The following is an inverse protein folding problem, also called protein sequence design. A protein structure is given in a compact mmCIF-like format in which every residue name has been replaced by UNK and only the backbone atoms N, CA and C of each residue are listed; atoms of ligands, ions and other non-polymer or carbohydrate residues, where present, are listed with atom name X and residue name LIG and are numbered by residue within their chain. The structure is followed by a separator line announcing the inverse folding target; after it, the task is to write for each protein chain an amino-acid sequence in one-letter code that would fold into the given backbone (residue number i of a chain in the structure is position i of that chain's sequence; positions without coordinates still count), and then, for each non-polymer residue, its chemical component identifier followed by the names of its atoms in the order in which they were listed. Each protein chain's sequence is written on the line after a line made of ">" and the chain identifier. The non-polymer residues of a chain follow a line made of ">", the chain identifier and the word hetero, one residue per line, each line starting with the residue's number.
data_IF_877223989728
#
_entry.id   IF_877223989728
#
_cell.length_a   1.000
_cell.length_b   1.000
_cell.length_c   1.000
_cell.angle_alpha   90.00
_cell.angle_beta   90.00
_cell.angle_gamma   90.00
#
_symmetry.space_group_name_H-M   'P 1'
#
loop_
_entity.id
_entity.type
_entity.pdbx_description
1 polymer ?
#
# COMPACT_ATOMS: atom_id res chain seq x y z
N UNK A 1 -13.17 11.59 -18.36
CA UNK A 1 -11.29 12.09 -19.17
C UNK A 1 -10.36 10.87 -18.34
N UNK A 2 -10.87 10.08 -17.81
CA UNK A 2 -9.89 8.87 -16.91
C UNK A 2 -9.64 7.81 -17.42
N UNK A 3 -10.75 6.84 -18.84
CA UNK A 3 -10.35 6.48 -19.38
C UNK A 3 -9.14 6.31 -20.25
N UNK A 4 -9.00 7.83 -20.68
CA UNK A 4 -8.16 8.50 -21.89
C UNK A 4 -6.52 8.37 -21.38
N UNK A 5 -7.23 8.76 -19.95
CA UNK A 5 -5.52 8.75 -18.76
C UNK A 5 -5.41 7.26 -18.65
N UNK A 6 -5.89 6.40 -18.58
CA UNK A 6 -5.64 5.04 -18.50
C UNK A 6 -5.18 4.89 -19.75
N UNK A 7 -5.49 4.99 -20.84
CA UNK A 7 -5.42 4.30 -22.14
C UNK A 7 -4.32 5.37 -22.62
N UNK A 8 -4.03 6.69 -22.11
CA UNK A 8 -2.58 6.81 -22.52
C UNK A 8 -1.58 6.34 -21.46
N UNK A 9 -1.64 6.61 -20.56
CA UNK A 9 -0.64 5.11 -19.73
C UNK A 9 0.04 4.12 -20.33
N UNK A 10 -1.05 3.27 -20.44
CA UNK A 10 -1.17 1.77 -21.28
C UNK A 10 -0.63 2.15 -23.17
N UNK A 11 -0.81 3.37 -23.80
CA UNK A 11 -0.21 3.02 -24.77
C UNK A 11 1.22 3.79 -24.56
N UNK A 12 1.69 5.01 -24.19
CA UNK A 12 2.95 5.20 -23.74
C UNK A 12 3.73 3.84 -23.01
N UNK A 13 3.11 3.11 -22.31
CA UNK A 13 3.61 2.20 -21.34
C UNK A 13 4.01 1.36 -22.70
N UNK A 14 2.85 1.16 -23.43
CA UNK A 14 3.40 -0.04 -24.71
C UNK A 14 4.41 0.40 -25.58
N UNK A 15 4.76 1.85 -26.37
CA UNK A 15 5.76 2.22 -26.47
C UNK A 15 7.05 1.96 -25.96
N UNK A 16 7.21 2.46 -24.27
CA UNK A 16 8.37 1.81 -23.65
C UNK A 16 8.37 0.90 -23.00
N UNK A 17 7.78 -0.39 -23.31
CA UNK A 17 7.57 -1.85 -23.15
C UNK A 17 8.76 -2.55 -23.26
N UNK A 18 9.88 -2.41 -24.24
CA UNK A 18 10.96 -3.50 -24.23
C UNK A 18 11.50 -2.89 -23.34
N UNK A 19 12.07 -1.46 -22.89
CA UNK A 19 12.65 -0.58 -22.41
C UNK A 19 12.25 -1.17 -20.67
N UNK A 20 10.90 -0.89 -20.60
CA UNK A 20 10.69 -1.56 -18.96
C UNK A 20 10.70 -3.02 -18.44
N UNK A 21 10.63 -3.59 -19.65
CA UNK A 21 10.83 -5.23 -19.19
C UNK A 21 12.52 -5.43 -19.17
N UNK A 22 13.08 -5.07 -20.10
CA UNK A 22 14.74 -5.35 -20.15
C UNK A 22 15.65 -4.58 -18.89
N UNK A 23 15.24 -3.03 -18.57
CA UNK A 23 15.95 -2.22 -17.77
C UNK A 23 14.43 -1.82 -16.22
N UNK A 24 14.72 -3.28 -15.03
CA UNK A 24 13.93 -3.31 -13.62
C UNK A 24 14.18 -1.71 -12.90
N UNK A 25 15.62 -1.59 -12.84
CA UNK A 25 16.09 -0.06 -12.96
C UNK A 25 15.20 1.27 -12.85
N UNK A 26 14.96 1.09 -14.36
CA UNK A 26 14.21 2.31 -15.45
C UNK A 26 12.86 2.31 -15.27
N UNK A 27 12.49 0.63 -15.24
CA UNK A 27 10.88 0.64 -14.41
C UNK A 27 10.80 0.80 -13.50
N UNK A 28 11.55 0.82 -12.34
CA UNK A 28 11.42 1.41 -11.15
C UNK A 28 11.16 3.16 -10.82
N UNK A 29 12.40 3.44 -11.32
CA UNK A 29 12.52 4.71 -11.48
C UNK A 29 11.38 5.49 -12.02
N UNK A 30 11.00 5.31 -13.50
CA UNK A 30 9.77 5.58 -14.16
C UNK A 30 8.28 5.41 -13.24
N UNK A 31 8.25 4.25 -12.69
CA UNK A 31 6.98 4.16 -11.74
C UNK A 31 7.22 4.75 -10.73
N UNK A 32 8.11 5.31 -9.53
CA UNK A 32 8.31 6.50 -8.44
C UNK A 32 7.54 8.03 -9.31
N UNK A 33 7.97 8.02 -10.53
CA UNK A 33 7.78 9.43 -10.65
C UNK A 33 6.44 9.68 -11.41
N UNK A 34 6.08 8.41 -11.74
CA UNK A 34 4.54 8.35 -12.16
C UNK A 34 3.69 8.65 -11.17
N UNK A 35 3.93 7.27 -10.39
CA UNK A 35 3.05 7.08 -8.96
C UNK A 35 3.16 8.31 -8.13
N UNK A 36 3.89 9.33 -8.16
CA UNK A 36 4.38 10.20 -7.19
C UNK A 36 3.30 11.38 -7.60
N UNK A 37 3.06 11.66 -9.23
CA UNK A 37 2.82 12.64 -9.79
C UNK A 37 1.33 12.34 -9.66
N UNK A 38 0.76 11.05 -9.86
CA UNK A 38 -0.42 10.48 -9.94
C UNK A 38 -1.21 10.68 -9.08
N UNK A 39 -0.13 10.06 -7.31
CA UNK A 39 -1.38 10.44 -6.19
C UNK A 39 -1.10 11.46 -6.01
N UNK A 40 -0.26 12.93 -6.18
CA UNK A 40 -0.78 14.24 -5.92
C UNK A 40 -2.37 14.32 -7.23
N UNK A 41 -2.15 14.19 -8.42
CA UNK A 41 -3.96 14.24 -9.34
C UNK A 41 -4.67 14.18 -8.65
N UNK A 42 -4.50 12.58 -8.37
CA UNK A 42 -5.92 11.74 -7.64
C UNK A 42 -5.91 11.75 -6.16
N UNK A 43 -5.36 13.09 -5.79
CA UNK A 43 -4.93 12.24 -3.94
C UNK A 43 -6.65 13.18 -3.59
N UNK A 44 -7.25 13.68 -4.13
CA UNK A 44 -8.75 14.18 -3.53
C UNK A 44 -9.77 12.64 -3.93
N UNK A 45 -9.26 11.70 -4.55
CA UNK A 45 -10.51 10.61 -5.11
C UNK A 45 -10.28 9.73 -3.74
N UNK A 46 -8.99 9.46 -2.87
CA UNK A 46 -8.73 8.44 -2.15
C UNK A 46 -8.86 9.26 -0.89
N UNK A 47 -8.51 10.60 -0.67
CA UNK A 47 -8.57 10.71 0.57
C UNK A 47 -9.30 10.58 1.96
N UNK A 48 -10.87 10.37 1.39
CA UNK A 48 -11.81 9.86 2.16
C UNK A 48 -11.88 8.16 2.35
N UNK A 49 -11.25 7.19 1.60
CA UNK A 49 -11.33 5.85 1.80
C UNK A 49 -10.24 6.07 2.79
N UNK A 50 -8.25 6.75 2.71
CA UNK A 50 -7.49 6.91 3.34
C UNK A 50 -7.78 6.95 4.71
N UNK A 51 -8.91 8.22 4.95
CA UNK A 51 -8.82 9.05 6.05
C UNK A 51 -9.94 7.80 6.93
N UNK A 52 -10.67 7.28 6.41
CA UNK A 52 -11.31 6.43 7.11
C UNK A 52 -10.58 4.71 7.39
N UNK A 53 -9.63 4.57 6.89
CA UNK A 53 -9.01 3.44 7.06
C UNK A 53 -7.48 4.34 8.57
N UNK A 54 -7.21 5.88 8.31
CA UNK A 54 -6.45 6.13 9.32
C UNK A 54 -7.16 6.44 10.29
N UNK A 55 -8.15 6.35 10.55
CA UNK A 55 -8.88 7.15 11.53
C UNK A 55 -8.47 6.18 13.18
N UNK A 56 -9.01 4.79 12.27
CA UNK A 56 -8.99 3.37 13.17
C UNK A 56 -7.57 3.02 14.08
N UNK A 57 -6.49 3.91 13.23
CA UNK A 57 -5.33 4.05 14.01
C UNK A 57 -5.44 4.81 15.41
N UNK A 58 -5.84 6.03 15.69
CA UNK A 58 -6.60 7.14 16.63
C UNK A 58 -7.01 5.88 17.87
N UNK A 59 -7.58 4.67 17.95
CA UNK A 59 -8.32 4.07 18.47
C UNK A 59 -7.51 2.96 19.22
N UNK A 60 -6.23 2.75 18.58
CA UNK A 60 -5.12 1.66 19.20
C UNK A 60 -4.45 2.09 20.64
N UNK A 61 -4.00 1.63 21.51
CA UNK A 61 -3.52 1.90 22.59
C UNK A 61 -2.38 0.83 22.05
N UNK A 62 -1.55 1.20 22.56
CA UNK A 62 0.14 0.51 22.40
C UNK A 62 0.08 -0.25 23.70
N UNK A 63 0.42 -2.00 22.90
CA UNK A 63 0.80 -2.78 24.26
C UNK A 63 2.17 -2.46 24.96
N UNK A 64 3.03 -1.53 24.82
CA UNK A 64 4.22 -1.28 25.28
C UNK A 64 3.66 -0.01 26.48
N UNK A 65 3.75 -0.04 27.65
CA UNK A 65 3.68 0.49 29.10
C UNK A 65 4.09 1.93 28.61
N UNK A 66 5.40 2.10 27.99
CA UNK A 66 6.21 3.40 27.64
C UNK A 66 5.41 4.17 26.67
N UNK A 67 5.41 3.78 25.27
CA UNK A 67 4.74 4.45 24.12
C UNK A 67 3.17 4.55 24.64
N UNK A 68 2.28 3.69 25.86
CA UNK A 68 1.07 3.70 25.70
C UNK A 68 0.90 4.95 26.83
N UNK A 69 1.85 5.80 28.12
CA UNK A 69 2.26 6.37 28.78
C UNK A 69 2.49 8.36 28.02
N UNK A 70 3.35 7.77 26.90
CA UNK A 70 3.16 9.08 25.55
C UNK A 70 2.08 9.38 24.59
N UNK A 71 0.90 8.20 24.71
CA UNK A 71 -0.16 8.20 23.42
C UNK A 71 0.31 7.87 22.16
N UNK A 72 1.73 7.34 22.04
CA UNK A 72 2.52 6.48 20.96
C UNK A 72 1.97 5.32 20.81
N UNK A 73 1.91 4.98 19.68
CA UNK A 73 2.11 3.48 18.80
C UNK A 73 3.13 3.18 17.86
N UNK A 74 3.63 2.10 18.15
CA UNK A 74 4.33 1.16 17.16
C UNK A 74 3.99 1.04 15.64
N UNK A 75 4.13 1.48 15.04
CA UNK A 75 3.44 1.22 13.19
C UNK A 75 4.78 0.37 12.62
N UNK A 76 4.43 -0.53 11.55
CA UNK A 76 5.21 -0.83 10.15
C UNK A 76 4.06 -0.21 9.27
N UNK A 77 4.81 -0.51 8.23
CA UNK A 77 4.02 0.24 7.09
C UNK A 77 4.93 -0.80 5.85
N UNK A 78 4.03 -1.67 5.19
CA UNK A 78 4.79 -2.58 4.32
C UNK A 78 4.03 -1.87 2.96
N UNK A 79 5.55 -1.26 1.76
CA UNK A 79 5.40 -0.62 1.00
C UNK A 79 5.26 0.91 1.05
N UNK A 80 5.13 1.82 2.21
CA UNK A 80 5.38 3.30 2.27
C UNK A 80 5.61 3.95 0.93
N UNK A 81 6.11 3.31 0.15
CA UNK A 81 6.78 4.89 -1.09
C UNK A 81 6.84 5.65 -0.59
N UNK A 82 6.55 6.92 -1.06
CA UNK A 82 6.75 8.33 -0.49
C UNK A 82 6.12 8.93 0.90
N UNK A 83 5.88 7.82 1.79
CA UNK A 83 4.64 8.46 2.87
C UNK A 83 3.95 8.57 2.86
N UNK A 84 2.56 8.28 1.87
CA UNK A 84 1.45 9.13 1.23
C UNK A 84 0.47 9.43 2.65
N UNK A 85 0.76 8.30 3.22
CA UNK A 85 -0.14 8.01 4.80
C UNK A 85 0.17 9.52 6.03
N UNK A 86 1.26 9.79 5.30
CA UNK A 86 1.19 10.66 7.24
C UNK A 86 0.68 11.93 7.42
N UNK A 87 0.41 12.58 6.39
CA UNK A 87 -0.33 13.67 6.24
C UNK A 87 -1.97 13.52 7.01
N UNK A 88 -2.29 11.72 7.61
CA UNK A 88 -3.44 11.27 7.94
C UNK A 88 -2.93 11.11 9.62
N UNK A 89 -1.65 10.63 10.16
CA UNK A 89 -1.39 10.76 11.17
C UNK A 89 -1.44 11.33 11.95
N UNK A 90 -2.33 11.54 12.93
CA UNK A 90 -2.75 12.62 13.80
C UNK A 90 -2.05 12.47 15.46
N UNK A 91 -1.85 11.41 15.31
CA UNK A 91 -1.14 10.77 16.95
C UNK A 91 0.86 10.50 16.52
N UNK A 92 1.17 10.68 18.05
CA UNK A 92 2.78 9.64 18.34
C UNK A 92 2.83 8.76 17.41
N UNK A 93 3.52 8.12 16.51
CA UNK A 93 3.89 7.12 15.74
C UNK A 93 5.46 6.88 15.59
N UNK A 94 5.72 5.82 16.18
CA UNK A 94 7.26 4.81 16.39
C UNK A 94 7.01 4.55 14.93
N UNK A 95 7.63 4.45 13.83
CA UNK A 95 7.59 4.16 12.54
C UNK A 95 8.67 3.48 11.49
N UNK A 96 8.27 1.97 11.51
CA UNK A 96 8.99 1.06 10.35
C UNK A 96 8.48 1.35 9.07
N UNK A 97 9.36 1.00 8.10
CA UNK A 97 9.03 0.90 6.91
C UNK A 97 9.57 -0.19 6.31
N UNK A 98 9.12 -1.12 5.56
CA UNK A 98 9.45 -2.41 4.55
C UNK A 98 9.08 -2.10 3.04
N UNK A 99 10.31 -1.22 2.26
CA UNK A 99 10.45 -1.18 1.01
C UNK A 99 11.10 -1.58 0.49
N UNK A 100 10.84 -2.80 -1.03
CA UNK A 100 12.15 -2.47 -1.42
C UNK A 100 12.85 -1.77 -2.79
N UNK A 101 11.93 -0.70 -3.01
CA UNK A 101 12.46 0.39 -3.99
C UNK A 101 12.79 1.85 -3.25
N UNK A 102 14.48 1.33 -3.13
CA UNK A 102 15.15 2.58 -2.67
C UNK A 102 15.02 3.81 -3.76
N UNK A 103 14.39 3.80 -4.76
CA UNK A 103 13.73 5.18 -5.68
C UNK A 103 13.01 6.21 -5.06
N UNK A 104 12.29 5.50 -3.97
CA UNK A 104 11.05 6.21 -3.08
C UNK A 104 12.03 6.99 -1.70
N UNK A 105 12.73 6.61 -1.30
CA UNK A 105 13.66 7.12 -0.28
C UNK A 105 13.28 8.64 0.02
N UNK A 106 14.32 9.47 -1.12
CA UNK A 106 14.02 10.98 -0.70
C UNK A 106 13.24 11.53 -0.71
N UNK A 107 11.73 11.14 -1.55
CA UNK A 107 10.90 11.72 -1.48
C UNK A 107 9.98 11.15 0.00
N UNK A 108 10.01 10.28 0.47
CA UNK A 108 9.92 9.85 1.61
C UNK A 108 10.45 10.86 2.71
N UNK A 109 11.41 10.59 2.73
CA UNK A 109 12.31 11.64 4.07
C UNK A 109 11.98 12.89 3.67
N UNK A 110 11.59 13.96 2.81
CA UNK A 110 11.35 14.85 2.50
C UNK A 110 10.08 15.04 2.91
N UNK A 111 9.19 14.15 3.06
CA UNK A 111 7.62 13.74 3.22
C UNK A 111 7.65 13.81 4.68
N UNK A 112 8.59 13.00 5.25
CA UNK A 112 8.47 12.45 6.78
C UNK A 112 8.92 13.68 7.55
N UNK A 113 9.56 14.55 6.62
CA UNK A 113 10.22 16.12 7.39
C UNK A 113 9.39 17.05 8.01
N UNK A 114 8.06 17.02 7.27
CA UNK A 114 6.96 17.55 7.34
C UNK A 114 5.76 17.11 8.57
N UNK A 115 5.95 15.88 8.94
CA UNK A 115 5.07 15.75 10.12
C UNK A 115 5.90 14.96 10.94
N UNK A 116 5.93 15.70 12.37
CA UNK A 116 7.01 15.42 13.44
C UNK A 116 6.47 14.43 14.59
N UNK A 117 5.14 14.33 13.98
CA UNK A 117 4.69 12.92 15.03
C UNK A 117 5.08 12.14 14.78
N UNK A 118 5.55 11.55 13.21
CA UNK A 118 5.93 10.28 12.63
C UNK A 118 6.87 10.21 12.70
N UNK A 119 7.78 9.05 13.98
CA UNK A 119 9.14 9.15 14.17
C UNK A 119 9.48 7.84 14.12
N UNK A 120 10.38 8.01 12.40
CA UNK A 120 11.45 7.45 12.06
C UNK A 120 12.30 6.28 13.06
N UNK A 121 12.11 5.26 13.34
CA UNK A 121 13.04 4.71 13.93
C UNK A 121 13.80 3.15 13.20
N UNK A 122 13.19 3.04 12.18
CA UNK A 122 14.14 1.64 11.01
C UNK A 122 13.22 1.50 9.41
N UNK A 123 14.09 1.58 8.41
CA UNK A 123 13.84 1.68 7.01
C UNK A 123 14.06 -0.04 7.32
N UNK A 124 13.90 -0.74 6.31
CA UNK A 124 14.18 -2.23 6.04
C UNK A 124 14.15 -2.62 4.96
N UNK A 125 15.13 -2.04 3.47
CA UNK A 125 15.31 -2.49 2.91
C UNK A 125 14.65 -4.02 2.04
N UNK A 126 13.64 -4.23 1.75
CA UNK A 126 13.20 -6.00 1.87
C UNK A 126 11.64 -5.81 1.30
N UNK A 127 11.75 -7.19 1.08
CA UNK A 127 9.93 -7.42 0.42
C UNK A 127 9.35 -7.48 1.74
N UNK A 128 7.64 -7.64 1.31
CA UNK A 128 6.89 -8.08 2.42
C UNK A 128 6.56 -9.34 2.60
N UNK A 129 7.31 -10.28 1.45
CA UNK A 129 7.10 -11.67 1.52
C UNK A 129 8.05 -12.41 2.46
N UNK A 130 9.01 -11.67 2.94
CA UNK A 130 9.96 -11.82 3.53
C UNK A 130 11.08 -10.56 4.54
N UNK A 131 10.05 -10.80 5.69
CA UNK A 131 10.79 -9.60 6.87
C UNK A 131 11.53 -10.35 8.04
N UNK A 132 12.31 -11.19 7.63
CA UNK A 132 12.96 -11.35 8.47
C UNK A 132 13.85 -10.52 9.13
N UNK A 133 14.22 -9.54 9.03
CA UNK A 133 14.77 -8.19 9.81
C UNK A 133 13.90 -7.53 10.81
N UNK A 134 12.42 -8.01 10.27
CA UNK A 134 12.03 -7.01 11.42
C UNK A 134 11.45 -7.90 12.53
N UNK A 135 11.36 -7.83 13.78
CA UNK A 135 11.02 -8.80 15.05
C UNK A 135 9.71 -9.38 15.22
N UNK A 136 9.04 -10.52 15.37
CA UNK A 136 7.80 -11.08 16.13
C UNK A 136 7.43 -9.99 17.24
N UNK A 137 6.10 -10.14 17.02
CA UNK A 137 5.48 -9.57 18.53
C UNK A 137 5.75 -8.24 19.11
N UNK A 138 5.90 -7.29 17.79
CA UNK A 138 6.34 -5.73 18.21
C UNK A 138 5.66 -4.52 17.55
N UNK A 139 5.14 -4.48 16.76
CA UNK A 139 4.06 -3.60 16.29
C UNK A 139 2.90 -3.65 16.56
N UNK A 140 2.13 -2.72 17.47
CA UNK A 140 1.24 -2.45 17.88
C UNK A 140 -0.19 -2.09 16.45
N UNK A 141 0.36 -1.90 15.46
CA UNK A 141 -0.58 -1.68 14.10
C UNK A 141 0.74 -2.12 12.92
N UNK A 142 0.10 -2.77 12.25
CA UNK A 142 0.70 -3.11 10.45
C UNK A 142 -0.15 -2.28 9.94
N UNK A 143 0.22 -1.09 8.83
CA UNK A 143 -0.59 -0.20 7.82
C UNK A 143 0.06 -0.98 6.01
N UNK A 144 -1.28 -1.20 5.56
CA UNK A 144 -0.64 -1.85 4.26
C UNK A 144 -1.76 -0.64 3.29
N UNK A 145 -1.09 0.12 2.46
CA UNK A 145 -2.35 1.25 0.92
C UNK A 145 -1.47 0.65 -0.14
N UNK A 146 -2.59 -0.04 -1.03
CA UNK A 146 -2.21 -0.52 -2.70
C UNK A 146 -0.33 -1.40 -2.60
N UNK A 147 -0.60 -2.23 -1.50
CA UNK A 147 0.63 -2.83 -1.77
C UNK A 147 0.06 -4.51 -2.33
N UNK A 148 -0.80 -5.09 -1.82
CA UNK A 148 -1.08 -6.76 -1.85
C UNK A 148 -1.62 -7.15 -3.56
N UNK A 149 -2.13 -5.38 -4.39
CA UNK A 149 -2.25 -6.00 -5.64
C UNK A 149 -0.70 -6.52 -6.79
N UNK A 150 0.28 -5.99 -5.71
CA UNK A 150 1.49 -6.08 -6.70
C UNK A 150 2.60 -6.85 -6.37
N UNK A 151 2.61 -7.55 -4.68
CA UNK A 151 3.46 -8.48 -4.35
C UNK A 151 2.92 -9.83 -5.11
N UNK A 152 4.11 -10.85 -5.32
CA UNK A 152 4.20 -11.86 -5.60
C UNK A 152 2.97 -13.38 -4.57
N UNK A 153 3.28 -13.17 -3.32
CA UNK A 153 2.63 -13.70 -2.70
C UNK A 153 1.87 -13.14 -1.29
N UNK A 154 1.26 -12.76 -2.12
CA UNK A 154 0.18 -11.57 -0.92
C UNK A 154 -0.23 -12.52 0.80
N UNK A 155 -0.59 -13.72 0.09
CA UNK A 155 -0.59 -14.53 1.81
C UNK A 155 0.39 -14.42 2.58
N UNK A 156 1.86 -14.90 1.81
CA UNK A 156 2.76 -14.59 2.96
C UNK A 156 2.89 -13.31 3.23
N UNK A 157 2.47 -12.44 2.70
CA UNK A 157 3.06 -10.92 3.37
C UNK A 157 1.73 -10.61 4.21
N UNK A 158 0.32 -11.21 4.65
CA UNK A 158 -0.26 -11.06 5.53
C UNK A 158 -0.07 -12.05 6.19
N UNK A 159 0.73 -13.16 6.60
CA UNK A 159 1.28 -14.15 7.28
C UNK A 159 2.58 -13.45 8.17
N UNK A 160 3.35 -12.58 7.61
CA UNK A 160 4.63 -11.78 8.07
C UNK A 160 3.91 -10.72 8.63
N UNK A 161 2.60 -9.98 7.93
CA UNK A 161 2.05 -9.10 8.93
C UNK A 161 1.36 -9.56 10.68
N UNK A 162 0.83 -10.93 10.58
CA UNK A 162 0.74 -11.98 11.47
C UNK A 162 1.33 -11.92 12.89
N UNK A 163 2.76 -12.03 11.91
CA UNK A 163 4.09 -12.46 13.02
C UNK A 163 4.34 -11.41 13.78
N UNK A 164 4.81 -10.39 12.98
CA UNK A 164 5.22 -8.72 13.58
C UNK A 164 4.42 -8.18 14.17
N UNK A 165 3.04 -8.65 14.33
CA UNK A 165 1.68 -7.77 15.30
C UNK A 165 2.26 -8.23 16.40
N UNK A 166 2.13 -7.86 17.60
CA UNK A 166 1.78 -8.17 19.37
C UNK A 166 0.43 -8.65 19.07
N UNK A 167 0.26 -9.57 19.96
CA UNK A 167 -1.21 -10.39 20.75
C UNK A 167 -2.05 -8.92 20.51
N UNK A 168 -3.18 -8.93 20.13
CA UNK A 168 -4.10 -7.92 19.41
C UNK A 168 -3.42 -6.65 19.05
N UNK A 169 -2.92 -6.86 18.34
CA UNK A 169 -2.16 -5.75 16.91
C UNK A 169 -3.25 -5.51 16.18
N UNK A 170 -3.00 -4.63 15.30
CA UNK A 170 -4.05 -4.54 14.15
C UNK A 170 -3.89 -4.31 12.72
N UNK A 171 -4.17 -4.90 11.95
CA UNK A 171 -3.54 -4.27 10.81
C UNK A 171 -4.48 -3.30 10.12
N UNK A 172 -3.76 -2.45 9.52
CA UNK A 172 -4.90 -1.30 8.74
C UNK A 172 -4.79 -1.75 7.25
N UNK A 173 -5.67 -1.64 6.44
CA UNK A 173 -5.31 -1.62 5.01
C UNK A 173 -6.56 -1.08 3.85
N UNK A 174 -6.08 -0.36 3.24
CA UNK A 174 -6.25 0.01 2.22
C UNK A 174 -6.03 -0.56 0.81
N UNK A 175 -6.81 -1.31 0.26
CA UNK A 175 -6.41 -2.39 -1.08
C UNK A 175 -7.18 -1.53 -2.36
N UNK A 176 -6.85 -1.56 -3.69
CA UNK A 176 -7.37 -2.13 -4.75
C UNK A 176 -8.17 -3.07 -4.65
N UNK A 177 -9.76 -4.31 -4.94
CA UNK A 177 -9.94 -4.89 -5.30
C UNK A 177 -10.50 -5.04 -6.37
N UNK A 178 -10.13 -6.24 -6.84
CA UNK A 178 -10.80 -6.81 -8.19
C UNK A 178 -12.88 -6.25 -8.41
N UNK A 179 -13.12 -6.16 -9.73
CA UNK A 179 -14.22 -5.92 -10.10
C UNK A 179 -14.96 -7.40 -9.55
N UNK A 180 -16.62 -7.43 -9.43
CA UNK A 180 -17.40 -8.30 -9.58
C UNK A 180 -17.45 -9.57 -10.12
N UNK A 181 -16.88 -10.75 -10.30
CA UNK A 181 -16.97 -11.81 -10.90
C UNK A 181 -18.38 -12.18 -12.09
N UNK A 182 -17.63 -11.98 -13.17
CA UNK A 182 -18.26 -11.99 -14.32
C UNK A 182 -18.91 -10.76 -14.86
N UNK A 183 -18.07 -9.24 -14.33
CA UNK A 183 -18.81 -8.44 -14.76
C UNK A 183 -17.82 -7.71 -15.97
N UNK A 184 -18.12 -6.87 -16.90
CA UNK A 184 -17.48 -6.08 -17.71
C UNK A 184 -16.02 -5.64 -17.24
N UNK A 185 -16.21 -4.67 -15.86
CA UNK A 185 -14.92 -4.48 -15.47
C UNK A 185 -13.80 -5.34 -14.83
N UNK A 186 -14.62 -6.76 -14.37
CA UNK A 186 -13.39 -7.44 -14.45
C UNK A 186 -12.98 -8.31 -15.52
N UNK A 187 -13.72 -8.12 -16.46
CA UNK A 187 -12.85 -8.83 -17.72
C UNK A 187 -11.88 -7.87 -18.43
N UNK A 188 -12.61 -6.05 -18.52
CA UNK A 188 -11.44 -5.35 -18.99
C UNK A 188 -10.09 -5.25 -17.94
N UNK A 189 -10.16 -5.52 -16.61
CA UNK A 189 -9.10 -5.31 -15.52
C UNK A 189 -8.29 -6.57 -15.92
N UNK A 190 -8.87 -8.09 -16.71
CA UNK A 190 -8.43 -8.99 -16.64
C UNK A 190 -7.09 -9.02 -17.94
N UNK A 191 -7.85 -8.39 -19.22
CA UNK A 191 -7.36 -7.99 -20.52
C UNK A 191 -6.16 -7.01 -20.22
N UNK A 192 -6.55 -6.19 -19.10
CA UNK A 192 -4.90 -4.94 -19.54
C UNK A 192 -4.07 -5.73 -18.42
N UNK A 193 -4.36 -6.58 -17.32
CA UNK A 193 -3.56 -7.10 -16.19
C UNK A 193 -2.26 -7.57 -16.36
N UNK A 194 -1.66 -8.02 -17.59
CA UNK A 194 -0.54 -8.43 -17.90
C UNK A 194 0.16 -7.29 -18.65
N UNK A 195 -0.37 -6.24 -19.36
CA UNK A 195 0.55 -4.67 -19.59
C UNK A 195 0.48 -3.65 -18.68
N UNK A 196 -0.63 -4.07 -17.42
CA UNK A 196 -0.26 -3.35 -16.07
C UNK A 196 0.64 -3.70 -15.23
N UNK A 197 0.93 -4.82 -15.14
CA UNK A 197 2.33 -5.72 -14.45
C UNK A 197 3.01 -5.11 -14.45
N UNK A 198 3.39 -4.92 -15.91
CA UNK A 198 5.01 -4.79 -16.45
C UNK A 198 5.10 -2.94 -15.72
N UNK A 199 4.19 -2.16 -16.35
CA UNK A 199 4.28 -0.49 -16.37
C UNK A 199 4.08 -0.15 -14.83
N UNK A 200 3.45 -0.71 -14.08
CA UNK A 200 2.88 -1.08 -12.62
C UNK A 200 3.19 -1.67 -11.74
N UNK A 201 4.13 -2.37 -11.83
CA UNK A 201 5.84 -2.91 -11.03
C UNK A 201 5.00 -3.94 -10.51
N UNK A 202 4.35 -4.92 -10.95
CA UNK A 202 3.70 -6.06 -10.37
C UNK A 202 1.97 -5.65 -10.14
N UNK A 203 1.31 -4.58 -9.92
CA UNK A 203 0.30 -4.75 -9.85
C UNK A 203 -0.53 -5.63 -10.56
N UNK A 204 -1.46 -6.53 -9.94
CA UNK A 204 -2.38 -7.73 -10.50
C UNK A 204 -3.73 -6.80 -10.47
N UNK A 205 -4.70 -6.02 -11.92
CA UNK A 205 -5.87 -4.97 -11.51
C UNK A 205 -7.05 -6.31 -11.13
N UNK A 206 -6.81 -7.25 -11.52
CA UNK A 206 -7.62 -8.29 -11.61
C UNK A 206 -7.89 -9.36 -10.23
N UNK A 207 -6.69 -9.18 -9.37
CA UNK A 207 -6.27 -9.57 -7.83
C UNK A 207 -7.82 -9.43 -6.78
N UNK A 208 -8.20 -10.50 -6.51
CA UNK A 208 -9.12 -10.85 -5.33
C UNK A 208 -8.57 -10.58 -3.99
N UNK A 209 -7.78 -9.11 -3.65
CA UNK A 209 -7.06 -8.99 -2.46
C UNK A 209 -8.15 -8.93 -1.26
N UNK A 210 -9.42 -8.68 -1.33
CA UNK A 210 -11.02 -8.59 -0.43
C UNK A 210 -10.48 -10.17 0.16
N UNK A 211 -10.50 -11.17 -0.66
CA UNK A 211 -10.91 -12.57 -0.49
C UNK A 211 -9.27 -13.43 0.53
N UNK A 212 -8.41 -13.09 -0.16
CA UNK A 212 -6.97 -12.85 0.38
C UNK A 212 -7.16 -12.77 1.93
N UNK A 213 -7.11 -11.02 1.93
CA UNK A 213 -7.35 -10.57 3.69
C UNK A 213 -8.61 -11.42 4.46
N UNK A 214 -9.44 -11.56 3.70
CA UNK A 214 -10.61 -12.58 4.93
C UNK A 214 -9.86 -13.61 4.87
N UNK A 215 -9.00 -14.63 4.40
CA UNK A 215 -8.68 -15.61 4.80
C UNK A 215 -7.11 -15.74 5.18
N UNK A 216 -6.65 -14.44 5.76
CA UNK A 216 -5.43 -14.47 6.06
C UNK A 216 -5.28 -14.98 7.56
N UNK A 217 -7.06 -15.52 8.68
CA UNK A 217 -6.44 -15.62 9.82
C UNK A 217 -6.37 -14.76 10.92
N UNK A 218 -6.43 -13.67 10.43
CA UNK A 218 -7.01 -12.90 11.63
C UNK A 218 -8.30 -12.83 12.28
N UNK A 219 -8.55 -12.84 13.50
CA UNK A 219 -9.47 -12.88 14.38
C UNK A 219 -10.72 -12.56 14.08
N UNK A 220 -10.99 -11.37 13.21
CA UNK A 220 -11.77 -10.71 12.62
C UNK A 220 -11.12 -9.77 11.63
N UNK A 221 -12.45 -9.78 10.86
CA UNK A 221 -12.08 -8.77 9.61
C UNK A 221 -13.29 -7.45 9.39
N UNK A 222 -13.02 -6.37 9.13
CA UNK A 222 -13.77 -5.53 9.49
C UNK A 222 -13.04 -4.72 8.10
N UNK A 223 -14.42 -4.83 6.89
CA UNK A 223 -14.01 -4.59 5.43
C UNK A 223 -15.18 -3.60 5.14
N UNK A 224 -15.12 -2.37 4.62
CA UNK A 224 -16.19 -2.03 3.53
C UNK A 224 -15.71 -1.18 1.89
N UNK A 225 -16.30 -1.71 1.51
CA UNK A 225 -15.97 -1.75 0.11
C UNK A 225 -15.86 -0.34 -0.37
N UNK A 226 -15.55 0.40 -1.08
CA UNK A 226 -15.82 1.95 -1.80
C UNK A 226 -15.20 1.80 -2.87
N UNK A 227 -16.79 2.37 -4.03
CA UNK A 227 -16.57 2.98 -4.98
C UNK A 227 -15.80 4.14 -5.51
N UNK A 228 -14.36 4.26 -5.95
CA UNK A 228 -13.75 5.39 -5.50
C UNK A 228 -13.71 6.06 -7.77
N UNK A 229 -14.72 7.41 -7.81
CA UNK A 229 -14.28 7.72 -8.93
C UNK A 229 -12.78 8.26 -9.77
N UNK A 230 -12.92 7.28 -10.12
CA UNK A 230 -11.70 6.43 -11.06
C UNK A 230 -12.34 6.03 -12.12
N UNK A 231 -11.41 5.84 -12.96
CA UNK A 231 -11.59 4.40 -14.24
C UNK A 231 -12.06 3.22 -13.65
N UNK A 232 -13.01 2.47 -14.57
CA UNK A 232 -13.82 1.84 -14.31
C UNK A 232 -12.61 0.27 -13.77
N UNK A 233 -11.57 0.66 -14.72
CA UNK A 233 -10.53 -0.62 -14.48
C UNK A 233 -9.66 -0.73 -12.71
N UNK A 234 -9.89 0.72 -12.27
CA UNK A 234 -9.06 1.28 -10.95
C UNK A 234 -10.31 1.53 -9.82
N UNK A 235 -11.70 1.72 -10.26
CA UNK A 235 -12.97 1.68 -9.26
C UNK A 235 -12.78 0.40 -8.78
N UNK A 236 -12.36 0.74 -7.13
CA UNK A 236 -13.32 -0.45 -6.30
C UNK A 236 -12.28 -0.78 -4.70
#
# INVERSE_FOLDING_TARGET
>A
LDDVVVAFICGVGLLLLPILIACPRARQWLFVRVLVLAGWLWRDCFEDVRRDTMTALDDVESRDPELRADGAVRLLEVGAGYGANFTLMRRKVKYWNVDPNTEFQSAFLDTLKKYPKVEMERWVPGYGEDMHQVPDDHFDVVLITHLLCSVNCPEKVLQECRRVLVKGGRLLFMEHVAQPKGSLGRLLQSLLTPVWRIVCCGCCLNRDSGDIIRSAGFSEVHMKETRVEMPIILTR
#
